data_IF_893076575409
#
_entry.id   IF_893076575409
#
_cell.length_a   1.000
_cell.length_b   1.000
_cell.length_c   1.000
_cell.angle_alpha   90.00
_cell.angle_beta   90.00
_cell.angle_gamma   90.00
#
_symmetry.space_group_name_H-M   'P 1'
#
loop_
_entity.id
_entity.type
_entity.pdbx_description
1 polymer ?
#
# COMPACT_ATOMS: atom_id res chain seq x y z
N UNK A 1 1.58 9.96 4.89
CA UNK A 1 0.39 9.79 5.77
C UNK A 1 -0.79 8.98 5.50
N UNK A 2 -1.29 8.14 6.09
CA UNK A 2 -2.44 7.70 6.01
C UNK A 2 -3.22 7.06 4.94
N UNK A 3 -2.41 6.71 3.75
CA UNK A 3 -3.18 4.90 3.27
C UNK A 3 -3.20 3.75 3.99
N UNK A 4 -3.03 4.20 5.08
CA UNK A 4 -3.31 2.92 6.34
C UNK A 4 -5.04 3.28 7.20
N UNK A 5 -5.44 4.16 6.10
CA UNK A 5 -7.01 4.06 6.85
C UNK A 5 -8.15 4.50 5.60
N UNK A 6 -7.82 3.38 4.62
CA UNK A 6 -8.44 3.54 3.16
C UNK A 6 -10.20 3.03 3.74
N UNK A 7 -10.20 1.85 4.65
CA UNK A 7 -11.30 2.00 5.42
C UNK A 7 -11.87 2.43 6.03
N UNK A 8 -11.67 3.35 6.97
CA UNK A 8 -12.74 4.23 7.10
C UNK A 8 -12.99 5.24 6.39
N UNK A 9 -12.45 5.75 5.28
CA UNK A 9 -12.74 6.65 3.91
C UNK A 9 -13.46 6.18 3.71
N UNK A 10 -13.69 4.79 3.31
CA UNK A 10 -14.72 3.72 2.77
C UNK A 10 -16.44 3.69 3.19
N UNK A 11 -16.11 3.35 4.46
CA UNK A 11 -17.10 3.16 5.08
C UNK A 11 -17.99 4.45 6.39
N UNK A 12 -16.87 5.03 5.90
CA UNK A 12 -17.41 6.31 7.09
C UNK A 12 -17.36 6.09 8.59
N UNK A 13 -16.66 5.40 8.95
CA UNK A 13 -17.19 5.07 10.02
C UNK A 13 -15.82 4.70 10.71
N UNK A 14 -15.62 4.84 12.37
CA UNK A 14 -16.64 5.63 13.52
C UNK A 14 -16.46 7.10 12.72
N UNK A 15 -15.79 7.59 11.93
CA UNK A 15 -15.54 8.80 11.70
C UNK A 15 -15.74 9.40 10.48
N UNK A 16 -16.37 10.44 9.94
CA UNK A 16 -16.26 11.22 8.70
C UNK A 16 -14.93 11.65 8.02
N UNK A 17 -14.23 10.67 7.68
CA UNK A 17 -12.62 11.21 7.23
C UNK A 17 -12.84 11.18 6.04
N UNK A 18 -11.89 12.39 4.63
CA UNK A 18 -11.68 12.14 4.11
C UNK A 18 -9.93 11.69 3.64
N UNK A 19 -9.54 12.32 2.37
CA UNK A 19 -8.21 12.54 2.14
C UNK A 19 -8.04 13.36 1.47
N UNK A 20 -6.97 14.47 1.93
CA UNK A 20 -6.70 15.72 0.93
C UNK A 20 -6.11 15.04 -0.82
N UNK A 21 -6.69 15.19 -1.63
CA UNK A 21 -6.44 15.35 -3.18
C UNK A 21 -5.14 16.02 -3.48
N UNK A 22 -3.93 15.45 -3.51
CA UNK A 22 -2.96 16.17 -3.73
C UNK A 22 -2.62 15.40 -5.50
N UNK A 23 -1.97 15.75 -5.95
CA UNK A 23 -1.10 15.61 -7.22
C UNK A 23 -0.57 14.18 -7.55
N UNK A 24 0.28 14.28 -6.02
CA UNK A 24 1.30 13.27 -5.95
C UNK A 24 1.15 12.64 -4.85
N UNK A 25 0.90 10.75 -4.81
CA UNK A 25 1.06 10.28 -3.31
C UNK A 25 2.15 9.57 -3.28
N UNK A 26 2.46 9.45 -1.93
CA UNK A 26 3.59 8.63 -1.91
C UNK A 26 3.39 6.73 -1.58
N UNK A 27 3.87 5.72 -2.70
CA UNK A 27 3.56 4.94 -2.02
C UNK A 27 4.50 3.96 -1.96
N UNK A 28 4.56 3.16 -0.69
CA UNK A 28 4.92 1.84 0.18
C UNK A 28 5.11 0.62 -0.82
N UNK A 29 5.47 0.25 -1.46
CA UNK A 29 5.62 -1.13 -2.32
C UNK A 29 5.85 -1.91 -1.07
N UNK A 30 4.54 -3.27 -1.06
CA UNK A 30 4.80 -4.45 -0.23
C UNK A 30 5.00 -5.90 -0.86
N UNK A 31 6.34 -6.06 -0.51
CA UNK A 31 6.40 -7.70 -1.27
C UNK A 31 5.61 -9.12 -0.57
N UNK A 32 5.55 -9.79 -0.81
CA UNK A 32 5.25 -11.06 -0.92
C UNK A 32 6.12 -11.86 -1.29
N UNK A 33 6.47 -13.12 -0.55
CA UNK A 33 7.92 -14.23 -1.17
C UNK A 33 7.24 -15.41 -0.49
N UNK A 34 7.70 -16.39 -0.53
CA UNK A 34 7.71 -17.89 -0.43
C UNK A 34 9.13 -18.51 0.49
N UNK A 35 8.97 -18.43 1.63
CA UNK A 35 10.25 -18.68 2.85
C UNK A 35 10.80 -19.88 2.31
N UNK A 36 12.64 -19.56 2.25
CA UNK A 36 13.46 -20.56 1.56
C UNK A 36 13.16 -22.03 2.39
N UNK A 37 12.89 -21.86 3.59
CA UNK A 37 12.47 -23.46 4.33
C UNK A 37 10.92 -23.56 4.47
N UNK A 38 10.14 -23.03 3.79
CA UNK A 38 8.76 -23.11 4.22
C UNK A 38 8.48 -24.81 3.84
N UNK A 39 7.61 -25.36 4.99
CA UNK A 39 6.81 -26.43 4.82
C UNK A 39 6.30 -27.00 3.68
N UNK A 40 5.34 -26.41 3.65
CA UNK A 40 4.54 -26.50 2.17
C UNK A 40 4.94 -25.90 0.87
N UNK A 41 5.75 -25.22 0.07
CA UNK A 41 5.69 -24.44 -0.75
C UNK A 41 5.55 -24.85 -1.50
N UNK A 42 4.62 -25.63 -2.12
CA UNK A 42 3.70 -25.62 -3.63
C UNK A 42 2.87 -25.07 -2.75
N UNK A 43 1.93 -25.16 -2.09
CA UNK A 43 0.83 -24.58 -1.23
C UNK A 43 1.47 -23.10 -0.76
N UNK A 44 2.31 -22.52 -0.77
CA UNK A 44 2.49 -21.17 -0.52
C UNK A 44 2.75 -20.25 -1.89
N UNK A 45 2.87 -21.23 -2.79
CA UNK A 45 3.01 -20.54 -4.35
C UNK A 45 1.71 -20.82 -4.10
N UNK A 46 0.95 -21.30 -4.82
CA UNK A 46 -0.45 -21.64 -5.23
C UNK A 46 -1.11 -20.09 -4.43
N UNK A 47 -0.82 -20.30 -3.56
CA UNK A 47 -1.42 -19.03 -2.59
C UNK A 47 -1.20 -17.68 -2.94
N UNK A 48 0.57 -17.51 -3.15
CA UNK A 48 1.08 -16.49 -4.31
C UNK A 48 0.38 -16.27 -5.47
N UNK A 49 0.26 -17.21 -5.96
CA UNK A 49 -0.30 -17.12 -7.58
C UNK A 49 -1.65 -16.59 -7.05
N UNK A 50 -2.94 -16.76 -6.14
CA UNK A 50 -4.03 -16.40 -6.26
C UNK A 50 -4.05 -14.88 -5.57
N UNK A 51 -2.76 -14.69 -4.50
CA UNK A 51 -2.66 -13.56 -3.82
C UNK A 51 -2.68 -12.40 -4.74
N UNK A 52 -1.80 -12.54 -6.32
CA UNK A 52 -1.27 -11.94 -6.91
C UNK A 52 -2.54 -12.02 -8.08
N UNK A 53 -3.39 -12.34 -8.41
CA UNK A 53 -4.87 -12.76 -9.21
C UNK A 53 -5.19 -11.25 -8.68
N UNK A 54 -6.14 -10.60 -10.39
CA UNK A 54 -6.83 -9.88 -10.47
C UNK A 54 -7.66 -9.61 -9.68
N UNK A 55 -8.59 -11.04 -9.23
CA UNK A 55 -9.87 -11.11 -8.13
C UNK A 55 -9.49 -10.67 -6.56
N UNK A 56 -8.57 -11.34 -6.34
CA UNK A 56 -7.67 -11.19 -4.98
C UNK A 56 -7.37 -9.78 -4.72
N UNK A 57 -6.54 -8.63 -5.70
CA UNK A 57 -6.41 -7.77 -5.97
C UNK A 57 -7.71 -6.76 -6.31
N UNK A 58 -8.87 -7.18 -6.69
CA UNK A 58 -9.98 -6.44 -6.51
C UNK A 58 -11.03 -6.76 -4.87
N UNK A 59 -10.54 -7.77 -4.52
CA UNK A 59 -11.25 -8.17 -3.32
C UNK A 59 -10.36 -7.13 -2.42
N UNK A 60 -9.24 -6.95 -1.87
CA UNK A 60 -8.48 -6.29 -1.33
C UNK A 60 -8.86 -5.34 -1.56
N UNK A 61 -8.76 -4.37 -2.92
CA UNK A 61 -9.41 -3.10 -2.96
C UNK A 61 -10.75 -2.86 -2.65
N UNK A 62 -11.50 -3.20 -2.68
CA UNK A 62 -12.88 -2.82 -2.46
C UNK A 62 -13.36 -3.41 -1.18
N UNK A 63 -12.44 -4.38 -0.17
CA UNK A 63 -12.72 -4.95 0.88
C UNK A 63 -12.00 -3.70 2.29
N UNK A 64 -11.05 -3.86 1.68
CA UNK A 64 -10.11 -2.83 2.67
C UNK A 64 -8.97 -1.64 2.38
N UNK A 65 -9.62 -1.71 0.71
CA UNK A 65 -9.50 0.12 0.20
C UNK A 65 -8.12 -0.03 0.31
N UNK A 66 -7.19 -1.08 -0.01
CA UNK A 66 -5.81 -0.99 -0.78
C UNK A 66 -5.78 -0.63 -2.13
N UNK A 67 -4.71 0.42 -2.13
CA UNK A 67 -4.16 0.76 -3.69
C UNK A 67 -3.41 -0.34 -4.15
N UNK A 68 -3.51 -0.98 -5.41
CA UNK A 68 -3.06 -2.37 -5.81
C UNK A 68 -2.38 -2.48 -7.31
N UNK A 69 -1.45 -2.75 -7.80
CA UNK A 69 -1.00 -2.56 -8.61
C UNK A 69 -1.43 -2.98 -10.13
N UNK A 70 -2.41 -4.02 -9.96
CA UNK A 70 -3.47 -4.43 -11.50
C UNK A 70 -3.89 -3.44 -11.69
N UNK A 71 -3.67 -3.63 -13.35
CA UNK A 71 -4.23 -2.52 -13.97
C UNK A 71 -5.65 -2.34 -13.70
N UNK A 72 -6.27 -0.34 -14.22
CA UNK A 72 -7.60 -0.61 -13.95
C UNK A 72 -8.35 -1.17 -12.71
N UNK A 73 -7.69 -1.54 -11.11
CA UNK A 73 -8.25 -1.82 -10.31
C UNK A 73 -7.61 -0.87 -9.24
N UNK A 74 -9.19 -0.34 -8.74
CA UNK A 74 -8.29 1.04 -7.79
C UNK A 74 -9.33 1.21 -6.64
N UNK A 75 -9.13 1.85 -5.74
CA UNK A 75 -10.20 1.53 -4.08
C UNK A 75 -11.11 2.14 -4.64
N UNK A 76 -12.39 2.05 -3.83
CA UNK A 76 -13.88 3.41 -4.25
C UNK A 76 -13.54 4.37 -3.15
N UNK A 77 -12.92 5.08 -3.36
CA UNK A 77 -11.72 6.27 -2.76
C UNK A 77 -12.20 7.45 -4.45
N UNK A 78 -13.15 8.62 -4.06
CA UNK A 78 -13.12 9.30 -5.18
C UNK A 78 -11.68 10.11 -5.28
N UNK A 79 -11.32 10.14 -6.69
CA UNK A 79 -10.41 10.70 -7.40
C UNK A 79 -9.01 9.77 -7.04
N UNK A 80 -8.53 8.97 -6.81
CA UNK A 80 -7.64 8.49 -6.16
C UNK A 80 -7.17 7.61 -7.72
N UNK A 81 -7.79 7.34 -8.65
CA UNK A 81 -7.71 6.54 -9.83
C UNK A 81 -7.00 7.00 -10.77
N UNK A 82 -6.95 8.77 -10.65
CA UNK A 82 -6.35 9.71 -11.31
C UNK A 82 -4.87 10.41 -10.85
N UNK A 83 -5.04 9.97 -9.58
CA UNK A 83 -3.76 10.25 -8.61
C UNK A 83 -2.52 9.96 -9.01
N UNK A 84 -1.70 10.49 -9.19
CA UNK A 84 -0.15 9.77 -9.30
C UNK A 84 0.35 9.03 -8.38
N UNK A 85 0.66 7.82 -8.49
CA UNK A 85 1.27 7.50 -7.32
C UNK A 85 2.99 7.26 -7.29
N UNK A 86 3.77 7.88 -6.15
CA UNK A 86 5.31 7.69 -6.98
C UNK A 86 5.60 6.64 -5.69
N UNK A 87 6.44 5.58 -6.09
CA UNK A 87 6.86 4.22 -5.42
C UNK A 87 8.22 5.40 -4.54
N UNK A 88 8.21 5.16 -2.88
CA UNK A 88 9.06 5.16 -2.23
C UNK A 88 10.47 4.51 -2.74
N UNK A 89 11.24 4.91 -2.65
CA UNK A 89 12.75 4.32 -2.81
C UNK A 89 13.46 3.60 -1.32
N UNK A 90 13.94 2.82 -2.09
CA UNK A 90 14.72 2.47 -1.01
C UNK A 90 15.54 3.31 -0.31
N UNK A 91 16.25 3.88 0.81
CA UNK A 91 17.48 4.60 1.17
C UNK A 91 18.54 3.74 1.83
N UNK A 92 19.46 4.30 1.51
CA UNK A 92 20.93 3.86 2.42
C UNK A 92 20.68 4.19 3.85
N UNK A 93 21.77 2.95 4.49
CA UNK A 93 21.81 3.45 5.97
C UNK A 93 22.24 4.86 6.18
N UNK A 94 23.05 5.19 5.22
CA UNK A 94 23.67 6.34 5.44
C UNK A 94 22.29 7.83 5.25
N UNK A 95 21.90 7.58 4.47
CA UNK A 95 20.40 8.55 4.29
C UNK A 95 19.49 8.11 5.12
N UNK A 96 18.96 7.39 5.88
CA UNK A 96 18.30 7.10 7.04
C UNK A 96 18.85 7.56 8.45
N UNK A 97 20.41 7.81 8.20
CA UNK A 97 20.94 8.42 9.38
C UNK A 97 20.92 9.74 9.38
N UNK A 98 21.42 10.20 7.80
CA UNK A 98 20.97 11.89 7.87
C UNK A 98 19.44 12.41 7.64
N UNK A 99 18.31 11.66 7.25
CA UNK A 99 16.87 12.16 7.70
C UNK A 99 16.74 11.70 9.00
N UNK A 100 16.92 10.87 9.81
CA UNK A 100 16.99 10.80 11.17
C UNK A 100 17.45 12.06 12.52
N UNK A 101 19.34 12.46 11.64
CA UNK A 101 20.03 13.34 12.34
C UNK A 101 19.10 14.84 11.81
N UNK A 102 18.73 15.20 11.00
CA UNK A 102 17.92 16.41 10.51
C UNK A 102 16.47 16.57 11.57
N UNK A 103 15.62 15.23 11.58
CA UNK A 103 14.43 15.10 12.25
C UNK A 103 14.77 15.52 13.70
N UNK A 104 15.89 14.73 14.22
CA UNK A 104 16.18 15.57 15.75
C UNK A 104 16.38 16.96 15.62
N UNK A 105 16.55 17.54 15.15
CA UNK A 105 17.24 19.27 15.19
C UNK A 105 15.72 20.02 15.18
N UNK A 106 15.10 19.60 14.45
CA UNK A 106 13.10 19.61 14.40
C UNK A 106 13.09 19.61 15.95
N UNK A 107 12.61 18.56 15.99
CA UNK A 107 11.85 18.13 17.30
C UNK A 107 12.88 17.85 18.29
#
# INVERSE_FOLDING_TARGET
LAISMPKYIITKAPAPLDWARVDTLLGTPRAIAVCAKAPHPEAARVFMDYWLSKDAMKLMTDKVGEYVLAPGVFPPIDGISTAKVLPIRELSDEEIRKWGDEFKKIF
#
